data_IF_814994965805
#
_entry.id   IF_814994965805
#
_cell.length_a   1.000
_cell.length_b   1.000
_cell.length_c   1.000
_cell.angle_alpha   90.00
_cell.angle_beta   90.00
_cell.angle_gamma   90.00
#
_symmetry.space_group_name_H-M   'P 1'
#
loop_
_entity.id
_entity.type
_entity.pdbx_description
1 polymer ?
#
# COMPACT_ATOMS: atom_id res chain seq x y z
N UNK A 1 -14.52 -21.47 -9.10
CA UNK A 1 -15.10 -19.75 -9.23
C UNK A 1 -14.93 -19.48 -7.70
N UNK A 2 -14.98 -19.66 -6.80
CA UNK A 2 -14.68 -19.35 -5.58
C UNK A 2 -13.31 -18.11 -5.18
N UNK A 3 -11.86 -19.02 -5.99
CA UNK A 3 -10.81 -18.04 -5.41
C UNK A 3 -10.58 -16.54 -6.34
N UNK A 4 -11.24 -16.77 -7.39
CA UNK A 4 -11.05 -15.18 -8.43
C UNK A 4 -12.34 -13.82 -7.69
N UNK A 5 -13.23 -14.19 -7.09
CA UNK A 5 -13.87 -13.13 -6.60
C UNK A 5 -13.46 -12.64 -4.99
N UNK A 6 -12.58 -13.38 -4.73
CA UNK A 6 -11.89 -13.46 -3.31
C UNK A 6 -10.46 -12.09 -3.31
N UNK A 7 -9.93 -12.81 -4.57
CA UNK A 7 -8.44 -11.96 -5.17
C UNK A 7 -8.82 -10.02 -5.55
N UNK A 8 -10.21 -10.41 -6.17
CA UNK A 8 -10.94 -8.89 -6.79
C UNK A 8 -11.34 -8.03 -5.74
N UNK A 9 -11.52 -8.50 -4.46
CA UNK A 9 -11.94 -8.15 -3.30
C UNK A 9 -10.73 -7.62 -2.28
N UNK A 10 -9.65 -8.03 -2.47
CA UNK A 10 -8.79 -7.63 -1.91
C UNK A 10 -7.65 -6.91 -2.79
N UNK A 11 -7.75 -6.75 -3.73
CA UNK A 11 -7.13 -6.11 -4.75
C UNK A 11 -8.17 -4.61 -4.87
N UNK A 12 -9.70 -4.55 -4.79
CA UNK A 12 -10.17 -3.28 -4.94
C UNK A 12 -9.68 -2.68 -3.61
N UNK A 13 -10.08 -3.59 -2.66
CA UNK A 13 -9.89 -2.96 -1.10
C UNK A 13 -8.65 -1.91 -0.81
N UNK A 14 -7.13 -2.78 -1.32
CA UNK A 14 -6.09 -2.07 -1.05
C UNK A 14 -5.96 -0.63 -2.50
N UNK A 15 -6.60 -0.98 -3.19
CA UNK A 15 -6.55 0.49 -4.34
C UNK A 15 -7.30 1.27 -3.81
N UNK A 16 -8.43 1.31 -2.96
CA UNK A 16 -9.28 2.18 -2.72
C UNK A 16 -8.24 2.79 -1.17
N UNK A 17 -7.58 1.88 -0.09
CA UNK A 17 -6.96 2.11 0.86
C UNK A 17 -5.93 2.83 0.44
N UNK A 18 -4.60 2.29 -0.97
CA UNK A 18 -4.23 3.46 -1.76
C UNK A 18 -4.82 5.15 -2.00
N UNK A 19 -5.76 5.34 -2.61
CA UNK A 19 -6.31 6.39 -3.17
C UNK A 19 -6.85 7.08 -1.67
N UNK A 20 -7.00 6.62 -0.99
CA UNK A 20 -7.80 7.12 0.67
C UNK A 20 -6.56 7.76 1.63
N UNK A 21 -5.18 6.81 1.40
CA UNK A 21 -4.20 7.55 1.84
C UNK A 21 -3.08 8.60 1.20
N UNK A 22 -3.78 9.20 -0.07
CA UNK A 22 -3.46 10.10 -1.17
C UNK A 22 -4.44 11.03 -0.53
N UNK A 23 -6.12 11.09 -0.82
CA UNK A 23 -6.77 12.00 -0.45
C UNK A 23 -6.37 12.66 0.52
N UNK A 24 -6.35 11.53 1.75
CA UNK A 24 -6.23 11.91 3.07
C UNK A 24 -4.84 13.25 3.47
N UNK A 25 -3.63 12.35 2.85
CA UNK A 25 -2.48 13.45 3.23
C UNK A 25 -2.52 14.67 2.37
N UNK A 26 -3.24 14.73 1.16
CA UNK A 26 -3.47 15.92 0.32
C UNK A 26 -4.60 16.93 1.40
N UNK A 27 -5.22 16.25 1.74
CA UNK A 27 -6.70 17.41 2.83
C UNK A 27 -5.33 17.74 4.07
N UNK A 28 -5.13 17.25 4.20
CA UNK A 28 -4.48 17.50 5.29
C UNK A 28 -2.87 18.81 5.23
N UNK A 29 -2.35 18.20 4.13
CA UNK A 29 -1.00 19.46 3.98
C UNK A 29 -2.32 20.24 3.17
N UNK A 30 -3.32 20.59 2.47
CA UNK A 30 -4.37 21.24 2.10
C UNK A 30 -4.52 22.34 3.04
N UNK A 31 -4.85 21.96 4.40
CA UNK A 31 -5.75 22.59 5.76
C UNK A 31 -4.49 23.11 6.09
N UNK A 32 -3.62 22.77 5.89
CA UNK A 32 -2.17 23.26 6.52
C UNK A 32 -1.85 24.62 6.18
N UNK A 33 -1.65 24.56 4.64
CA UNK A 33 -0.70 25.57 3.37
C UNK A 33 -1.85 26.46 3.56
N UNK A 34 -3.69 26.32 3.85
CA UNK A 34 -4.44 27.29 4.11
C UNK A 34 -4.91 28.39 5.68
N UNK A 35 -4.16 27.72 6.27
CA UNK A 35 -4.19 28.09 7.20
C UNK A 35 -2.88 28.17 8.04
N UNK A 36 -1.91 28.66 7.43
CA UNK A 36 -0.49 28.75 7.89
C UNK A 36 0.17 29.59 9.02
N UNK A 37 -0.85 30.72 8.38
CA UNK A 37 -0.48 32.27 8.55
C UNK A 37 -1.52 32.18 10.33
N UNK A 38 -2.64 31.26 10.49
CA UNK A 38 -3.35 31.73 11.83
C UNK A 38 -2.83 30.44 12.53
N UNK A 39 -1.82 29.62 12.31
CA UNK A 39 -0.79 28.80 13.29
C UNK A 39 0.03 29.27 13.65
N UNK A 40 0.26 29.40 14.88
CA UNK A 40 1.22 30.40 15.85
C UNK A 40 2.75 28.81 16.00
N UNK A 41 2.18 28.21 16.76
CA UNK A 41 3.10 26.74 17.09
C UNK A 41 3.51 26.20 15.95
N UNK A 42 5.09 25.92 15.68
CA UNK A 42 5.66 25.44 14.95
C UNK A 42 5.52 23.95 15.16
N UNK A 43 5.02 23.39 16.63
CA UNK A 43 5.27 22.23 17.00
C UNK A 43 4.13 21.66 15.99
N UNK A 44 2.83 22.24 16.38
CA UNK A 44 1.95 22.06 15.83
C UNK A 44 1.79 21.67 14.32
N UNK A 45 2.61 22.35 13.80
CA UNK A 45 2.99 21.95 11.94
C UNK A 45 3.55 21.24 11.59
N UNK A 46 4.32 20.69 12.60
CA UNK A 46 5.68 19.89 12.03
C UNK A 46 4.82 18.12 12.86
N UNK A 47 3.74 18.47 13.80
CA UNK A 47 3.31 16.66 13.97
C UNK A 47 2.28 16.94 12.62
N UNK A 48 1.53 18.11 12.36
CA UNK A 48 0.54 17.56 11.63
C UNK A 48 1.44 17.02 10.04
N UNK A 49 2.26 17.66 9.65
CA UNK A 49 2.84 17.22 8.26
C UNK A 49 4.16 15.79 8.54
N UNK A 50 3.84 15.32 10.06
CA UNK A 50 4.40 14.18 10.72
C UNK A 50 3.11 12.80 10.10
N UNK A 51 2.18 13.87 10.89
CA UNK A 51 0.61 12.92 10.85
C UNK A 51 0.51 12.51 9.04
N UNK A 52 0.49 13.46 8.00
CA UNK A 52 0.21 13.59 6.65
C UNK A 52 1.15 12.03 5.66
N UNK A 53 2.71 12.40 6.37
CA UNK A 53 3.27 11.91 6.06
C UNK A 53 3.11 10.17 6.71
N UNK A 54 2.79 9.84 7.80
CA UNK A 54 2.75 8.64 8.23
C UNK A 54 1.10 7.82 7.31
N UNK A 55 0.24 9.39 7.64
CA UNK A 55 -1.08 8.39 7.00
C UNK A 55 -0.86 8.34 5.49
N UNK A 56 -0.03 9.19 4.59
CA UNK A 56 0.42 8.58 3.28
C UNK A 56 1.26 7.19 3.06
N UNK A 57 2.42 6.82 4.51
CA UNK A 57 3.37 5.64 4.39
C UNK A 57 2.00 4.52 4.34
N UNK A 58 1.21 4.29 5.17
CA UNK A 58 0.42 3.82 5.84
C UNK A 58 -0.31 3.31 4.87
N UNK A 59 -1.09 3.99 4.57
CA UNK A 59 -2.47 3.80 3.48
C UNK A 59 -1.97 3.62 1.80
N UNK A 60 -1.17 4.42 1.67
CA UNK A 60 -0.77 4.46 0.49
C UNK A 60 0.95 3.57 -0.64
N UNK A 61 1.54 3.83 0.78
CA UNK A 61 2.84 2.72 -0.22
C UNK A 61 2.52 1.53 0.43
N UNK A 62 2.34 0.95 1.60
CA UNK A 62 1.88 -0.47 1.94
C UNK A 62 0.72 -0.60 1.11
N UNK A 63 0.01 -0.07 1.08
CA UNK A 63 -1.10 -0.72 -0.32
C UNK A 63 -0.57 -1.15 -2.10
N UNK A 64 0.21 -0.07 -2.04
CA UNK A 64 0.75 -0.49 -3.30
C UNK A 64 1.75 -1.87 -3.47
N UNK A 65 2.46 -1.90 -2.31
CA UNK A 65 3.29 -3.26 -2.23
C UNK A 65 2.32 -4.43 -2.20
N UNK A 66 1.24 -4.32 -1.29
CA UNK A 66 0.33 -5.43 -1.61
C UNK A 66 -0.39 -5.33 -3.07
N UNK A 67 -0.90 -4.40 -4.04
CA UNK A 67 -1.04 -4.42 -5.03
C UNK A 67 -0.20 -5.10 -6.17
N UNK A 68 0.72 -4.64 -5.87
CA UNK A 68 2.06 -5.37 -6.67
C UNK A 68 2.37 -6.79 -6.44
N UNK A 69 2.44 -7.42 -5.11
CA UNK A 69 2.13 -8.90 -5.18
C UNK A 69 1.26 -9.89 -5.24
N UNK A 70 -0.21 -8.96 -5.13
CA UNK A 70 -0.75 -9.71 -5.40
C UNK A 70 -1.50 -9.89 -7.17
N UNK A 71 -0.67 -8.66 -7.94
CA UNK A 71 -0.55 -8.59 -9.11
C UNK A 71 0.34 -9.77 -9.62
N UNK A 72 1.52 -10.25 -9.12
CA UNK A 72 2.47 -11.16 -9.56
C UNK A 72 1.98 -12.41 -9.28
N UNK A 73 1.21 -12.44 -8.12
CA UNK A 73 0.87 -13.76 -8.09
C UNK A 73 -0.49 -14.09 -9.13
N UNK A 74 -1.12 -13.06 -9.20
CA UNK A 74 -2.45 -13.31 -10.22
C UNK A 74 -1.69 -13.91 -11.62
N UNK A 75 -0.63 -12.95 -11.82
CA UNK A 75 -0.28 -13.01 -12.93
C UNK A 75 0.36 -14.52 -13.48
N UNK A 76 1.39 -15.33 -11.88
CA UNK A 76 1.50 -16.72 -12.28
C UNK A 76 0.49 -17.66 -12.53
N UNK A 77 -0.49 -17.11 -11.61
CA UNK A 77 -1.85 -18.17 -11.67
C UNK A 77 -2.76 -18.34 -13.12
N UNK A 78 -2.50 -16.92 -13.87
CA UNK A 78 -3.30 -17.07 -15.64
C UNK A 78 -2.42 -17.29 -16.07
N UNK A 79 -1.19 -16.79 -16.32
CA UNK A 79 0.18 -17.16 -17.48
C UNK A 79 0.81 -18.05 -17.23
N UNK A 80 1.40 -18.07 -16.35
CA UNK A 80 2.36 -19.26 -16.27
C UNK A 80 1.97 -20.67 -15.32
N UNK A 81 0.50 -21.04 -15.17
CA UNK A 81 0.20 -21.98 -14.58
C UNK A 81 1.04 -23.62 -14.90
N UNK A 82 2.06 -23.52 -15.58
CA UNK A 82 2.93 -24.79 -15.86
C UNK A 82 3.93 -24.80 -15.46
N UNK A 83 4.23 -24.10 -14.94
CA UNK A 83 5.58 -23.27 -14.36
C UNK A 83 5.53 -22.63 -12.71
N UNK A 84 3.92 -23.05 -12.26
CA UNK A 84 4.24 -23.27 -10.57
C UNK A 84 4.95 -23.15 -9.94
N UNK A 85 4.97 -24.68 -10.26
CA UNK A 85 5.84 -25.89 -9.30
C UNK A 85 7.03 -25.65 -9.21
N UNK A 86 7.77 -24.77 -10.58
CA UNK A 86 9.14 -24.47 -10.85
C UNK A 86 9.50 -23.14 -9.39
N UNK A 87 10.53 -23.61 -9.08
CA UNK A 87 11.29 -22.78 -8.18
C UNK A 87 11.89 -21.80 -9.47
N UNK A 88 11.42 -20.29 -8.80
CA UNK A 88 11.81 -19.24 -7.88
C UNK A 88 10.10 -18.98 -7.37
N UNK A 89 9.09 -19.82 -8.71
CA UNK A 89 7.76 -19.08 -8.78
C UNK A 89 6.94 -19.42 -7.04
N UNK A 90 7.30 -21.53 -7.31
CA UNK A 90 6.83 -22.01 -6.29
C UNK A 90 7.13 -21.22 -4.82
N UNK A 91 8.09 -20.68 -4.50
CA UNK A 91 8.29 -19.93 -2.97
C UNK A 91 7.88 -18.64 -3.05
N UNK A 92 7.83 -17.79 -3.56
CA UNK A 92 7.19 -17.28 -4.25
C UNK A 92 5.86 -17.17 -3.99
N UNK A 93 5.16 -17.74 -4.35
CA UNK A 93 3.39 -18.09 -4.06
C UNK A 93 3.45 -18.54 -2.56
N UNK A 94 4.30 -19.43 -2.11
CA UNK A 94 3.71 -20.04 -0.96
C UNK A 94 4.36 -18.97 0.40
N UNK A 95 5.38 -18.13 -0.23
CA UNK A 95 6.15 -16.96 0.68
C UNK A 95 5.16 -15.07 0.41
N UNK A 96 4.64 -15.32 0.01
CA UNK A 96 3.95 -13.78 -0.84
C UNK A 96 3.73 -12.71 0.12
N UNK A 97 2.80 -13.21 1.80
CA UNK A 97 2.65 -12.24 2.60
C UNK A 97 3.84 -12.24 3.38
N UNK A 98 4.66 -12.77 3.79
CA UNK A 98 6.41 -12.87 4.05
C UNK A 98 7.14 -11.65 3.62
N UNK A 99 6.70 -12.01 2.21
CA UNK A 99 7.23 -10.95 1.17
C UNK A 99 6.72 -9.38 0.78
N UNK A 100 5.54 -9.40 1.39
CA UNK A 100 4.99 -8.13 1.41
C UNK A 100 5.40 -7.67 3.08
N UNK A 101 5.47 -8.23 3.92
CA UNK A 101 6.08 -7.60 5.36
C UNK A 101 6.76 -7.27 5.05
N UNK A 102 8.11 -7.73 4.55
CA UNK A 102 9.42 -7.76 4.44
C UNK A 102 9.59 -6.54 3.48
N UNK A 103 8.99 -6.42 2.27
CA UNK A 103 8.98 -4.69 1.80
C UNK A 103 8.30 -3.58 2.62
N UNK A 104 7.35 -3.79 3.24
CA UNK A 104 6.84 -2.69 3.80
C UNK A 104 7.80 -2.31 4.86
N UNK A 105 8.78 -3.24 5.80
CA UNK A 105 9.29 -2.76 6.82
C UNK A 105 10.49 -1.97 5.93
N UNK A 106 11.44 -2.78 5.04
CA UNK A 106 11.78 -2.01 4.27
C UNK A 106 11.74 -0.72 3.86
N UNK A 107 10.26 -0.20 2.86
CA UNK A 107 10.17 1.22 3.24
C UNK A 107 9.61 1.70 4.24
N UNK A 108 9.77 1.37 5.16
CA UNK A 108 9.74 1.90 6.75
C UNK A 108 10.99 2.22 7.73
N UNK A 109 12.35 1.76 7.33
CA UNK A 109 13.69 1.89 7.58
C UNK A 109 13.93 2.34 6.30
#
# INVERSE_FOLDING_TARGET
>A
MKLSGKIIKVYHNNFFRFFFGIVMSSLICFLLIRNINNIHSIIFIKFLVALSGYIFFYYSAFSLVDIGIEGIHHFHIKYNNKNINKQPILSFMKHKHTISFSLKIFITI
#
